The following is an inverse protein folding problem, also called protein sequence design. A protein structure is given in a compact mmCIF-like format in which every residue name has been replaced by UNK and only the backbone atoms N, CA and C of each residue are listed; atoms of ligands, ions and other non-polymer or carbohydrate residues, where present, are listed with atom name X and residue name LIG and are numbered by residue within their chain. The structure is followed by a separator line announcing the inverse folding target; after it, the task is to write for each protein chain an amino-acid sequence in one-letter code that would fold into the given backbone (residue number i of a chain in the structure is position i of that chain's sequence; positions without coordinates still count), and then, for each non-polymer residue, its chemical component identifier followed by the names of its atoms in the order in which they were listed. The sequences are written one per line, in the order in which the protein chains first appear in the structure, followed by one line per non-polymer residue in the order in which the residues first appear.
data_IF_744480189928
#
_entry.id   IF_744480189928
#
_cell.length_a   1.000
_cell.length_b   1.000
_cell.length_c   1.000
_cell.angle_alpha   90.00
_cell.angle_beta   90.00
_cell.angle_gamma   90.00
#
_symmetry.space_group_name_H-M   'P 1'
#
loop_
_entity.id
_entity.type
_entity.pdbx_description
1 polymer ?
#
# COMPACT_ATOMS: atom_id res chain seq x y z
N UNK A 1 -14.86 13.80 14.03
CA UNK A 1 -14.44 13.15 14.84
C UNK A 1 -14.74 13.37 15.76
N UNK A 2 -15.25 12.10 16.74
CA UNK A 2 -15.68 12.30 18.27
C UNK A 2 -14.51 12.48 18.74
N UNK A 3 -14.52 13.19 20.49
CA UNK A 3 -13.72 14.00 20.64
C UNK A 3 -12.73 12.49 21.03
N UNK A 4 -12.97 11.57 21.89
CA UNK A 4 -12.85 10.52 22.73
C UNK A 4 -11.96 9.50 21.81
N UNK A 5 -12.62 9.51 20.14
CA UNK A 5 -11.35 9.32 18.98
C UNK A 5 -10.16 10.06 18.80
N UNK A 6 -10.47 11.24 18.94
CA UNK A 6 -9.40 11.94 18.82
C UNK A 6 -8.06 11.83 19.67
N UNK A 7 -8.59 11.21 20.89
CA UNK A 7 -7.48 11.47 22.17
C UNK A 7 -6.99 9.81 21.50
N UNK A 8 -7.61 9.10 21.42
CA UNK A 8 -7.52 7.62 20.72
C UNK A 8 -5.92 7.82 19.57
N UNK A 9 -6.35 8.11 18.81
CA UNK A 9 -5.36 8.89 17.37
C UNK A 9 -4.21 10.23 18.03
N UNK A 10 -4.53 10.85 18.85
CA UNK A 10 -3.78 11.91 19.03
C UNK A 10 -2.15 10.62 20.51
N UNK A 11 -3.20 9.73 21.04
CA UNK A 11 -2.19 9.03 21.78
C UNK A 11 -1.31 7.76 21.05
N UNK A 12 -1.75 7.40 19.59
CA UNK A 12 -1.48 7.02 18.65
C UNK A 12 0.02 7.39 17.75
N UNK A 13 -0.39 8.80 17.69
CA UNK A 13 0.69 9.91 17.14
C UNK A 13 1.81 9.63 18.04
N UNK A 14 1.52 10.19 19.29
CA UNK A 14 2.75 10.52 20.15
C UNK A 14 3.54 9.29 20.65
N UNK A 15 2.96 7.76 20.51
CA UNK A 15 3.88 6.78 20.71
C UNK A 15 4.74 6.18 19.85
N UNK A 16 3.91 6.59 18.20
CA UNK A 16 4.40 5.77 17.20
C UNK A 16 4.52 6.27 16.15
N UNK A 17 4.51 7.77 16.25
CA UNK A 17 4.71 8.87 15.16
C UNK A 17 3.94 9.15 14.03
N UNK A 18 3.14 7.84 13.77
CA UNK A 18 1.97 7.94 12.45
C UNK A 18 1.05 9.08 12.91
N UNK A 19 0.78 9.27 12.08
CA UNK A 19 -0.49 10.65 11.64
C UNK A 19 -1.41 10.08 10.44
N UNK A 20 -2.84 9.78 11.33
CA UNK A 20 -3.79 9.62 10.71
C UNK A 20 -4.85 10.81 10.49
N UNK A 21 -4.43 11.58 10.72
CA UNK A 21 -5.45 12.93 10.47
C UNK A 21 -6.04 13.34 9.15
N UNK A 22 -5.03 13.04 8.29
CA UNK A 22 -5.87 12.99 6.34
C UNK A 22 -6.66 12.34 6.57
N UNK A 23 -7.28 10.98 7.31
CA UNK A 23 -7.67 9.68 6.70
C UNK A 23 -9.30 10.27 7.08
N UNK A 24 -10.08 9.10 6.13
CA UNK A 24 -11.81 9.75 6.15
C UNK A 24 -12.25 9.22 8.04
N UNK A 25 -12.32 10.27 8.65
CA UNK A 25 -12.99 9.81 9.75
C UNK A 25 -14.01 8.60 9.88
N UNK A 26 -14.79 8.05 9.01
CA UNK A 26 -15.63 6.97 9.06
C UNK A 26 -14.59 5.52 8.89
N UNK A 27 -13.54 5.68 7.90
CA UNK A 27 -12.65 4.41 7.60
C UNK A 27 -11.74 4.32 9.21
N UNK A 28 -11.73 5.23 10.01
CA UNK A 28 -10.89 5.21 11.15
C UNK A 28 -11.75 4.24 12.18
N UNK A 29 -13.27 5.25 12.04
CA UNK A 29 -14.13 4.90 13.80
C UNK A 29 -14.44 3.48 12.81
N UNK A 30 -14.53 2.65 11.67
CA UNK A 30 -14.81 1.30 11.83
C UNK A 30 -13.45 0.54 12.09
N UNK A 31 -12.30 1.01 12.09
CA UNK A 31 -11.06 0.27 12.44
C UNK A 31 -11.03 0.41 13.55
N UNK A 32 -10.71 1.54 14.52
CA UNK A 32 -11.04 1.27 15.67
C UNK A 32 -11.83 0.27 16.23
N UNK A 33 -13.66 0.77 16.31
CA UNK A 33 -14.39 -0.22 16.59
C UNK A 33 -13.83 -1.91 16.09
N UNK A 34 -12.84 -2.13 15.69
CA UNK A 34 -12.91 -3.47 15.00
C UNK A 34 -11.53 -3.82 16.46
N UNK A 35 -10.82 -3.07 16.40
CA UNK A 35 -10.20 -3.20 17.37
C UNK A 35 -10.80 -3.13 19.08
N UNK A 36 -11.75 -2.40 19.37
CA UNK A 36 -12.52 -2.20 20.52
C UNK A 36 -13.09 -3.61 20.68
N UNK A 37 -13.62 -3.97 19.41
CA UNK A 37 -14.47 -5.78 19.40
C UNK A 37 -13.40 -6.67 19.83
N UNK A 38 -12.35 -6.93 18.90
CA UNK A 38 -11.10 -7.35 19.13
C UNK A 38 -10.49 -7.65 21.33
N UNK A 39 -10.58 -6.36 21.51
CA UNK A 39 -9.84 -6.25 22.90
C UNK A 39 -11.06 -6.20 24.21
N UNK A 40 -12.57 -6.64 23.70
CA UNK A 40 -13.36 -6.69 24.62
C UNK A 40 -13.44 -5.14 25.52
N UNK A 41 -13.19 -3.95 25.01
CA UNK A 41 -13.27 -2.68 25.35
C UNK A 41 -14.87 -2.23 24.42
N UNK A 42 -15.73 -1.68 25.62
CA UNK A 42 -16.68 -1.26 24.75
C UNK A 42 -16.80 0.45 24.58
N UNK A 43 -16.29 1.31 24.35
CA UNK A 43 -15.96 2.40 24.81
C UNK A 43 -14.38 2.95 24.30
N UNK A 44 -13.71 4.10 23.63
CA UNK A 44 -12.87 4.33 23.00
C UNK A 44 -11.85 5.06 24.31
N UNK A 45 -12.66 5.64 25.17
CA UNK A 45 -11.80 5.96 26.48
C UNK A 45 -11.39 4.55 27.61
N UNK A 46 -11.90 3.24 27.57
CA UNK A 46 -12.01 2.18 27.54
C UNK A 46 -10.29 1.62 27.39
N UNK A 47 -10.93 1.39 25.69
CA UNK A 47 -10.05 1.29 24.81
C UNK A 47 -8.47 2.32 24.84
N UNK A 48 -8.75 3.44 25.36
CA UNK A 48 -7.23 4.18 25.54
C UNK A 48 -6.36 3.73 26.58
N UNK A 49 -7.26 3.68 28.21
CA UNK A 49 -6.36 3.08 28.93
C UNK A 49 -6.32 1.65 28.72
N UNK A 50 -6.80 0.49 28.19
CA UNK A 50 -6.28 -0.71 27.47
C UNK A 50 -4.62 -0.16 26.88
N UNK A 51 -4.70 0.40 25.59
CA UNK A 51 -3.34 1.03 24.85
C UNK A 51 -2.11 1.25 25.44
N UNK A 52 -2.73 2.03 26.83
CA UNK A 52 -1.62 2.43 28.02
C UNK A 52 -0.98 1.19 28.91
N UNK A 53 -2.09 0.37 28.71
CA UNK A 53 -1.45 -0.79 29.69
C UNK A 53 -0.79 -1.90 28.80
N UNK A 54 -0.93 -1.89 27.54
CA UNK A 54 -0.56 -3.08 26.85
C UNK A 54 -0.28 -2.49 25.29
N UNK A 55 1.14 -1.98 25.86
CA UNK A 55 2.10 -1.20 24.65
C UNK A 55 1.59 -2.50 23.29
N UNK A 56 1.54 -3.03 23.25
CA UNK A 56 2.02 -4.11 22.15
C UNK A 56 0.53 -3.94 21.13
N UNK A 57 -0.69 -3.84 21.66
CA UNK A 57 -1.80 -3.12 21.08
C UNK A 57 -1.77 -2.14 20.49
N UNK A 58 -0.79 -1.18 20.74
CA UNK A 58 -0.47 0.14 19.55
C UNK A 58 -0.41 -0.81 18.39
N UNK A 59 0.72 -1.46 17.97
CA UNK A 59 0.91 -2.27 16.91
C UNK A 59 -0.37 -2.68 15.80
N UNK A 60 -0.65 -3.30 16.65
CA UNK A 60 -2.35 -4.17 16.24
C UNK A 60 -3.07 -2.75 15.94
N UNK A 61 -3.69 -1.73 16.32
CA UNK A 61 -3.99 -0.50 16.28
C UNK A 61 -3.53 -0.03 14.84
N UNK A 62 -1.99 0.06 14.73
CA UNK A 62 -1.36 0.69 13.36
C UNK A 62 -1.77 -0.45 12.49
N UNK A 63 -1.59 -1.36 12.16
CA UNK A 63 -1.69 -1.87 11.46
C UNK A 63 -3.38 -2.70 10.84
N UNK A 64 -4.00 -2.17 11.64
CA UNK A 64 -5.39 -1.74 11.23
C UNK A 64 -6.12 -0.72 10.93
N UNK A 65 -4.84 0.17 11.16
CA UNK A 65 -5.43 1.70 10.94
C UNK A 65 -4.43 1.95 9.00
N UNK A 66 -3.35 1.21 9.19
CA UNK A 66 -2.58 0.98 7.92
C UNK A 66 -3.76 0.22 6.94
N UNK A 67 -3.54 0.58 5.57
CA UNK A 67 -4.37 -0.27 4.51
C UNK A 67 -3.79 -1.34 3.56
N UNK A 68 -3.32 -2.64 4.76
CA UNK A 68 -2.60 -3.70 4.55
C UNK A 68 -3.28 -4.50 3.10
N UNK A 69 -3.73 -4.61 2.43
CA UNK A 69 -4.67 -5.29 1.78
C UNK A 69 -3.98 -5.28 0.23
N UNK A 70 -2.83 -5.66 -0.03
CA UNK A 70 -2.33 -5.65 -1.51
C UNK A 70 -2.69 -7.02 -2.12
N UNK A 71 -3.35 -7.16 -2.93
CA UNK A 71 -3.32 -8.70 -3.35
C UNK A 71 -2.82 -8.19 -5.03
N UNK A 72 -2.57 -9.95 -5.59
CA UNK A 72 -2.08 -9.37 -7.08
C UNK A 72 -3.53 -9.17 -7.73
N UNK A 73 -3.68 -8.18 -8.91
CA UNK A 73 -4.27 -7.16 -9.53
C UNK A 73 -5.43 -7.10 -8.84
N UNK A 74 -5.26 -6.31 -7.93
CA UNK A 74 -6.34 -5.43 -7.21
C UNK A 74 -7.89 -5.50 -7.45
N UNK A 75 -7.63 -4.60 -8.71
CA UNK A 75 -8.69 -3.89 -9.62
C UNK A 75 -8.53 -4.39 -10.72
N UNK A 76 -9.29 -5.58 -11.14
CA UNK A 76 -9.07 -6.31 -12.31
C UNK A 76 -9.26 -5.57 -13.66
N UNK A 77 -9.92 -5.13 -13.70
CA UNK A 77 -10.74 -3.92 -14.69
C UNK A 77 -9.66 -3.12 -14.92
N UNK A 78 -9.01 -2.19 -13.74
CA UNK A 78 -7.92 -1.36 -14.26
C UNK A 78 -6.84 -1.95 -14.92
N UNK A 79 -6.09 -3.10 -14.01
CA UNK A 79 -5.38 -3.87 -15.03
C UNK A 79 -5.35 -4.47 -16.39
N UNK A 80 -6.79 -4.90 -16.41
CA UNK A 80 -7.04 -5.08 -17.60
C UNK A 80 -7.14 -4.21 -18.57
N UNK A 81 -7.14 -2.65 -18.34
CA UNK A 81 -7.42 -1.43 -19.02
C UNK A 81 -5.97 -1.15 -19.17
N UNK A 82 -4.78 -1.33 -18.33
CA UNK A 82 -3.35 -0.98 -18.21
C UNK A 82 -3.08 -2.04 -19.21
N UNK A 83 -3.05 -3.32 -19.46
CA UNK A 83 -2.45 -4.57 -19.91
C UNK A 83 -3.27 -4.62 -21.90
N UNK A 84 -4.51 -4.16 -21.51
CA UNK A 84 -5.20 -4.10 -23.32
C UNK A 84 -4.87 -2.71 -24.21
N UNK A 85 -4.71 -1.90 -23.33
CA UNK A 85 -4.66 -0.39 -23.99
C UNK A 85 -3.45 0.63 -23.69
N UNK A 86 -3.36 0.60 -22.12
CA UNK A 86 -1.98 1.53 -22.01
C UNK A 86 -0.78 0.73 -22.35
N UNK A 87 -0.16 0.03 -22.16
CA UNK A 87 1.10 -0.68 -22.17
C UNK A 87 1.38 -0.89 -23.61
N UNK A 88 0.56 -1.56 -24.26
CA UNK A 88 1.24 -1.76 -25.76
C UNK A 88 1.32 -0.28 -26.51
N UNK A 89 0.50 0.74 -26.40
CA UNK A 89 0.21 1.87 -26.76
C UNK A 89 1.93 3.00 -26.07
N UNK A 90 2.02 2.57 -24.88
CA UNK A 90 3.60 3.46 -24.42
C UNK A 90 4.29 2.57 -25.27
N UNK A 91 4.77 1.10 -25.27
CA UNK A 91 5.59 0.35 -25.95
C UNK A 91 5.81 0.98 -27.03
N UNK A 92 4.69 0.84 -28.06
CA UNK A 92 4.49 1.44 -29.91
C UNK A 92 4.89 2.75 -29.76
N UNK A 93 4.80 3.62 -28.75
CA UNK A 93 5.69 4.60 -28.91
C UNK A 93 6.59 5.02 -28.45
N UNK A 94 7.59 3.92 -27.59
CA UNK A 94 8.93 4.03 -26.97
C UNK A 94 9.33 3.06 -28.40
N UNK A 95 9.17 2.33 -29.17
CA UNK A 95 10.48 1.70 -30.13
C UNK A 95 10.32 2.70 -30.93
N UNK A 96 9.35 4.29 -30.93
CA UNK A 96 10.24 5.09 -31.80
C UNK A 96 11.40 5.89 -31.68
N UNK A 97 11.66 6.03 -30.80
CA UNK A 97 12.45 6.87 -29.78
C UNK A 97 13.86 6.08 -29.53
N UNK A 98 15.00 7.05 -29.76
CA UNK A 98 16.16 6.43 -29.09
C UNK A 98 16.38 5.94 -27.59
N UNK A 99 15.14 6.52 -26.83
CA UNK A 99 15.33 6.22 -25.39
C UNK A 99 14.80 4.95 -25.09
N UNK A 100 15.29 3.79 -25.19
CA UNK A 100 14.69 2.57 -24.84
C UNK A 100 14.40 1.90 -23.29
N UNK A 101 14.08 3.10 -22.97
CA UNK A 101 13.55 2.87 -20.82
C UNK A 101 12.25 3.29 -20.91
N UNK A 102 11.51 2.47 -19.87
CA UNK A 102 10.59 2.36 -19.38
C UNK A 102 10.68 2.33 -18.13
N UNK A 103 10.05 3.51 -17.38
CA UNK A 103 10.40 3.60 -15.92
C UNK A 103 8.84 4.08 -15.27
N UNK A 104 8.38 3.18 -14.54
CA UNK A 104 7.23 3.08 -13.85
C UNK A 104 7.35 3.11 -12.28
N UNK A 105 6.15 4.09 -11.75
CA UNK A 105 6.29 4.21 -10.04
C UNK A 105 4.69 4.13 -10.04
N UNK A 106 4.98 2.93 -8.82
CA UNK A 106 3.98 2.48 -7.61
C UNK A 106 4.12 2.46 -6.31
N UNK A 107 3.19 3.84 -5.96
CA UNK A 107 3.09 4.44 -4.74
C UNK A 107 2.17 3.70 -3.90
N UNK A 108 2.84 3.98 -2.51
CA UNK A 108 1.42 3.12 -1.32
C UNK A 108 1.62 1.69 -1.72
N UNK A 109 2.70 0.85 -2.25
CA UNK A 109 3.12 -0.28 -2.74
C UNK A 109 2.81 -1.58 -1.81
N UNK A 110 2.55 -1.25 -0.65
CA UNK A 110 2.21 -2.08 0.46
C UNK A 110 3.32 -3.13 0.37
N UNK A 111 3.12 -4.43 0.45
CA UNK A 111 3.48 -5.83 0.05
C UNK A 111 4.38 -6.06 -1.03
N UNK A 112 3.84 -4.94 -2.14
CA UNK A 112 4.43 -5.16 -3.50
C UNK A 112 3.55 -5.98 -4.54
N UNK A 113 2.81 -6.74 -4.16
CA UNK A 113 1.75 -7.22 -5.10
C UNK A 113 1.28 -6.33 -6.43
N UNK A 114 0.79 -5.51 -6.39
CA UNK A 114 0.94 -4.20 -7.27
C UNK A 114 2.13 -3.93 -7.92
N UNK A 115 3.13 -3.43 -8.03
CA UNK A 115 4.44 -3.71 -8.94
C UNK A 115 4.78 -5.07 -9.45
N UNK A 116 4.77 -6.01 -8.44
CA UNK A 116 4.74 -7.12 -9.17
C UNK A 116 3.66 -7.77 -10.39
N UNK A 117 2.39 -7.30 -9.70
CA UNK A 117 1.43 -7.47 -11.12
C UNK A 117 1.43 -6.78 -12.39
N UNK A 118 2.15 -5.50 -12.27
CA UNK A 118 2.70 -4.53 -13.31
C UNK A 118 3.82 -5.56 -14.01
N UNK A 119 4.52 -5.53 -13.15
CA UNK A 119 6.03 -6.53 -13.70
C UNK A 119 5.47 -8.08 -14.74
N UNK A 120 4.50 -8.36 -14.22
CA UNK A 120 3.68 -9.27 -15.13
C UNK A 120 3.48 -8.94 -16.26
N UNK A 121 2.25 -7.93 -16.84
CA UNK A 121 1.93 -7.56 -17.36
C UNK A 121 3.17 -6.97 -18.52
N UNK A 122 3.74 -6.28 -18.40
CA UNK A 122 4.89 -6.29 -18.64
C UNK A 122 5.76 -7.53 -19.44
N UNK A 123 6.22 -8.06 -18.85
CA UNK A 123 6.71 -9.50 -19.43
C UNK A 123 5.89 -10.38 -20.39
N UNK A 124 4.68 -9.92 -20.27
CA UNK A 124 3.93 -11.07 -21.31
C UNK A 124 3.88 -10.09 -22.35
N UNK A 125 3.34 -8.86 -22.50
CA UNK A 125 3.64 -7.57 -23.59
C UNK A 125 5.00 -7.79 -24.14
N UNK A 126 5.89 -7.73 -23.34
CA UNK A 126 7.49 -7.67 -24.30
C UNK A 126 7.73 -9.30 -25.09
N UNK A 127 7.46 -10.57 -24.50
CA UNK A 127 7.00 -11.45 -24.93
C UNK A 127 6.33 -11.76 -26.15
N UNK A 128 5.10 -10.92 -26.31
CA UNK A 128 4.21 -10.95 -27.37
C UNK A 128 4.91 -10.22 -28.16
N UNK A 129 5.11 -9.10 -28.14
CA UNK A 129 5.93 -7.59 -29.05
C UNK A 129 7.31 -7.50 -29.32
N UNK A 130 8.10 -9.41 -29.06
CA UNK A 130 9.87 -8.91 -28.96
C UNK A 130 9.89 -7.38 -28.74
N UNK A 131 9.98 -7.00 -27.45
CA UNK A 131 10.48 -5.06 -27.08
C UNK A 131 11.76 -6.18 -26.30
N UNK A 132 12.48 -5.39 -26.94
CA UNK A 132 13.96 -4.56 -26.06
C UNK A 132 14.28 -3.92 -25.33
N UNK A 133 12.87 -2.91 -24.68
CA UNK A 133 13.02 -2.06 -23.32
C UNK A 133 13.45 -2.36 -22.54
N UNK A 134 14.50 -1.60 -21.55
CA UNK A 134 14.64 -1.72 -20.33
C UNK A 134 13.67 -0.65 -19.49
N UNK A 135 13.58 -1.89 -18.43
CA UNK A 135 12.35 -1.78 -18.12
C UNK A 135 13.07 -1.23 -15.98
N UNK A 136 12.36 -0.03 -15.33
CA UNK A 136 12.37 0.09 -14.32
C UNK A 136 11.54 0.34 -13.39
N UNK A 137 11.08 -0.61 -12.45
CA UNK A 137 10.00 -0.33 -11.38
C UNK A 137 9.87 0.28 -9.93
N UNK A 138 10.11 1.43 -9.62
CA UNK A 138 10.29 1.80 -8.30
C UNK A 138 8.77 2.00 -7.97
N UNK A 139 9.09 1.22 -6.27
CA UNK A 139 7.98 0.64 -5.36
C UNK A 139 8.34 1.33 -4.03
N UNK A 140 7.41 2.55 -3.90
CA UNK A 140 7.59 3.08 -2.77
C UNK A 140 6.28 2.95 -1.59
N UNK A 141 6.23 3.20 -0.24
CA UNK A 141 5.34 2.83 0.53
C UNK A 141 6.05 3.53 1.96
N UNK A 142 5.10 4.36 2.74
CA UNK A 142 5.49 4.87 3.66
C UNK A 142 5.66 3.63 5.31
N UNK A 143 4.87 2.41 4.94
CA UNK A 143 4.98 1.70 5.82
C UNK A 143 6.81 0.85 5.69
N UNK A 144 7.91 1.52 6.18
CA UNK A 144 9.23 0.63 5.82
C UNK A 144 9.31 -1.01 6.78
N UNK A 145 8.25 -1.33 7.53
CA UNK A 145 8.17 -2.36 7.78
C UNK A 145 7.75 -3.45 6.66
N UNK A 146 6.82 -3.05 5.90
CA UNK A 146 5.91 -4.02 5.03
C UNK A 146 7.14 -3.80 3.78
N UNK A 147 7.62 -3.02 3.49
CA UNK A 147 8.62 -2.61 2.22
C UNK A 147 9.64 -4.01 2.86
N UNK A 148 9.94 -4.11 3.55
CA UNK A 148 10.91 -5.50 4.11
C UNK A 148 10.78 -6.43 3.49
N UNK A 149 9.19 -6.81 3.58
CA UNK A 149 8.40 -8.27 3.29
C UNK A 149 8.77 -7.84 1.72
N UNK A 150 8.33 -6.73 1.08
CA UNK A 150 8.51 -7.19 -0.26
C UNK A 150 9.96 -7.21 -1.13
N UNK A 151 10.92 -6.48 -0.61
CA UNK A 151 12.19 -6.72 -0.87
C UNK A 151 12.68 -8.05 -0.93
N UNK A 152 12.27 -9.25 -2.43
CA UNK A 152 12.84 -10.19 -2.17
C UNK A 152 13.22 -10.74 -3.35
N UNK A 153 13.24 -9.60 -4.39
CA UNK A 153 14.06 -10.26 -5.51
C UNK A 153 14.43 -9.21 -6.70
N UNK A 154 15.01 -9.44 -7.25
CA UNK A 154 16.28 -8.15 -8.79
C UNK A 154 15.58 -7.81 -9.36
N UNK A 155 13.93 -7.56 -10.09
CA UNK A 155 13.26 -6.58 -10.89
C UNK A 155 12.45 -5.69 -10.10
N UNK A 156 12.17 -5.35 -9.09
CA UNK A 156 11.80 -4.30 -8.61
C UNK A 156 12.31 -3.56 -7.78
N UNK A 157 12.43 -2.10 -7.93
CA UNK A 157 13.40 -1.10 -6.76
C UNK A 157 12.65 -0.98 -5.92
N UNK A 158 12.30 -1.33 -4.49
CA UNK A 158 11.59 -0.68 -3.47
C UNK A 158 12.56 0.67 -2.85
N UNK A 159 11.76 1.46 -2.60
CA UNK A 159 12.22 2.45 -1.53
C UNK A 159 11.58 3.48 -0.87
#
# INVERSE_FOLDING_TARGET
MNNDLKSVIGYLKGKRGSDFSGYRTSMIERRVNQRLSATSCKTYPEYLLHLKKQPEELDYLVDVLTINVSRFFRDTLAFEYIADRILPEIVYEKKKTDDHSLRIWSTGCSMGEEPYSIAILINELFEKEESDLSINIFATDIDRKILKKAETRDSVAFC
#
